data_IF_042735558211
#
_entry.id   IF_042735558211
#
_cell.length_a   1.000
_cell.length_b   1.000
_cell.length_c   1.000
_cell.angle_alpha   90.00
_cell.angle_beta   90.00
_cell.angle_gamma   90.00
#
_symmetry.space_group_name_H-M   'P 1'
#
loop_
_entity.id
_entity.type
_entity.pdbx_description
1 polymer ?
#
# COMPACT_ATOMS: atom_id res chain seq x y z
N UNK A 1 -8.63 31.59 5.58
CA UNK A 1 -8.78 31.48 4.41
C UNK A 1 -10.21 31.63 3.94
N UNK A 2 -10.28 32.36 2.47
CA UNK A 2 -11.67 31.98 2.21
C UNK A 2 -11.49 30.78 0.84
N UNK A 3 -12.25 30.16 1.58
CA UNK A 3 -12.32 28.88 0.95
C UNK A 3 -12.81 28.77 -0.36
N UNK A 4 -13.56 29.79 -1.27
CA UNK A 4 -13.87 29.92 -2.39
C UNK A 4 -13.38 30.43 -3.32
N UNK A 5 -12.01 30.33 -3.34
CA UNK A 5 -10.93 30.16 -4.44
C UNK A 5 -10.67 29.00 -4.73
N UNK A 6 -10.74 27.86 -3.82
CA UNK A 6 -10.33 26.22 -3.84
C UNK A 6 -11.19 26.05 -5.00
N UNK A 7 -10.77 24.80 -5.40
CA UNK A 7 -11.64 23.57 -6.55
C UNK A 7 -12.27 23.14 -5.23
N UNK A 8 -13.83 22.55 -5.82
CA UNK A 8 -14.95 22.05 -4.81
C UNK A 8 -14.44 21.41 -3.98
N UNK A 9 -14.23 20.20 -4.27
CA UNK A 9 -12.97 19.32 -3.40
C UNK A 9 -12.15 19.64 -2.68
N UNK A 10 -11.44 20.79 -2.43
CA UNK A 10 -10.70 21.06 -1.72
C UNK A 10 -11.46 22.15 -0.59
N UNK A 11 -12.57 22.58 -1.16
CA UNK A 11 -13.76 23.32 -0.26
C UNK A 11 -14.36 22.57 1.31
N UNK A 12 -14.52 21.42 0.93
CA UNK A 12 -15.05 20.96 1.85
C UNK A 12 -13.97 19.31 1.91
N UNK A 13 -13.24 18.92 2.33
CA UNK A 13 -12.37 18.32 2.49
C UNK A 13 -13.13 16.77 3.40
N UNK A 14 -12.99 15.83 2.77
CA UNK A 14 -13.22 14.45 3.31
C UNK A 14 -12.66 14.63 4.93
N UNK A 15 -12.83 14.10 5.89
CA UNK A 15 -11.75 13.73 6.97
C UNK A 15 -10.89 13.52 6.64
N UNK A 16 -9.62 13.26 7.25
CA UNK A 16 -8.13 12.48 7.18
C UNK A 16 -8.18 11.95 8.59
N UNK A 17 -9.11 11.08 9.13
CA UNK A 17 -8.95 10.38 10.20
C UNK A 17 -7.23 9.67 10.39
N UNK A 18 -6.40 9.59 9.62
CA UNK A 18 -4.98 9.03 9.71
C UNK A 18 -4.46 10.16 10.03
N UNK A 19 -4.63 11.23 9.42
CA UNK A 19 -3.50 12.32 9.77
C UNK A 19 -4.06 13.05 10.40
N UNK A 20 -5.24 12.47 10.98
CA UNK A 20 -5.70 14.15 12.54
C UNK A 20 -5.37 12.83 13.71
N UNK A 21 -5.14 11.56 13.95
CA UNK A 21 -4.74 10.52 14.52
C UNK A 21 -2.46 11.43 14.53
N UNK A 22 -2.53 11.12 13.34
CA UNK A 22 -0.58 11.13 13.56
C UNK A 22 -0.61 12.85 14.03
N UNK A 23 -1.51 14.08 14.00
CA UNK A 23 -1.20 15.11 14.23
C UNK A 23 -1.31 15.10 15.72
N UNK A 24 -3.04 14.88 16.10
CA UNK A 24 -3.15 14.64 17.94
C UNK A 24 -1.75 14.05 18.13
N UNK A 25 -1.21 12.76 18.19
CA UNK A 25 -0.33 12.14 18.10
C UNK A 25 1.28 13.14 18.22
N UNK A 26 1.33 13.88 17.47
CA UNK A 26 2.54 14.86 17.55
C UNK A 26 2.83 15.85 18.68
N UNK A 27 1.91 15.90 19.82
CA UNK A 27 1.70 16.94 20.21
C UNK A 27 2.26 16.18 21.85
N UNK A 28 1.79 14.85 21.98
CA UNK A 28 2.36 13.89 23.07
C UNK A 28 3.79 13.53 23.08
N UNK A 29 4.35 13.91 24.51
CA UNK A 29 5.80 13.10 24.86
C UNK A 29 4.98 11.50 24.89
N UNK A 30 6.26 10.53 25.21
CA UNK A 30 6.32 9.35 25.37
C UNK A 30 5.83 7.93 25.62
N UNK A 31 4.64 8.49 23.56
CA UNK A 31 4.02 7.70 22.63
C UNK A 31 4.68 6.83 22.39
N UNK A 32 3.45 5.32 22.53
CA UNK A 32 4.36 4.15 21.47
C UNK A 32 3.13 4.29 20.22
N UNK A 33 4.27 5.09 19.14
CA UNK A 33 3.27 4.79 17.99
C UNK A 33 3.65 3.89 17.50
N UNK A 34 2.12 2.84 17.17
CA UNK A 34 2.19 1.38 16.02
C UNK A 34 1.45 2.15 15.06
N UNK A 35 1.21 3.55 14.81
CA UNK A 35 0.07 4.12 13.32
C UNK A 35 0.45 3.92 12.33
N UNK A 36 1.93 4.30 12.15
CA UNK A 36 2.61 4.46 10.92
C UNK A 36 3.58 3.26 10.53
N UNK A 37 3.07 2.78 8.79
CA UNK A 37 3.54 2.18 7.88
C UNK A 37 5.28 2.54 7.68
N UNK A 38 6.20 3.12 8.49
CA UNK A 38 7.65 3.42 8.40
C UNK A 38 8.39 2.37 9.07
N UNK A 39 9.18 1.32 8.22
CA UNK A 39 9.70 0.45 9.08
C UNK A 39 10.94 1.14 9.83
N UNK A 40 10.85 0.98 11.19
CA UNK A 40 12.03 1.44 11.82
C UNK A 40 13.62 0.78 11.48
N UNK A 41 13.24 0.21 10.90
CA UNK A 41 14.89 -0.32 9.81
C UNK A 41 15.77 1.05 9.17
N UNK A 42 16.54 0.98 9.20
CA UNK A 42 17.55 1.71 8.11
C UNK A 42 17.65 0.79 6.89
N UNK A 43 17.28 2.06 5.79
CA UNK A 43 18.28 1.41 4.84
C UNK A 43 19.29 0.44 4.61
N UNK A 44 19.45 -0.42 4.18
CA UNK A 44 20.63 -0.81 3.83
C UNK A 44 22.04 -0.19 3.35
N UNK A 45 22.98 -0.15 4.41
CA UNK A 45 24.08 0.65 3.87
C UNK A 45 24.68 0.29 2.68
N UNK A 46 25.19 -0.98 2.53
CA UNK A 46 25.16 -1.17 0.69
C UNK A 46 24.33 -0.49 -0.52
N UNK A 47 23.39 -0.64 0.26
CA UNK A 47 22.55 0.36 -1.13
C UNK A 47 22.92 1.92 -1.00
N UNK A 48 22.72 2.52 -0.01
CA UNK A 48 23.24 3.79 0.53
C UNK A 48 24.08 4.23 0.13
N UNK A 49 25.63 3.55 -0.03
CA UNK A 49 26.95 3.31 -0.26
C UNK A 49 27.00 3.58 -1.90
N UNK A 50 26.07 2.53 -2.56
CA UNK A 50 26.04 2.32 -4.14
C UNK A 50 25.57 3.34 -4.77
N UNK A 51 24.32 4.13 -4.27
CA UNK A 51 23.99 5.17 -4.83
C UNK A 51 24.68 6.44 -4.65
N UNK A 52 25.22 7.00 -3.34
CA UNK A 52 25.96 7.83 -3.36
C UNK A 52 27.42 7.87 -3.92
N UNK A 53 28.13 6.66 -4.45
CA UNK A 53 29.33 6.51 -5.24
C UNK A 53 29.31 7.05 -7.03
N UNK A 54 27.56 6.40 -7.47
CA UNK A 54 27.10 6.92 -8.50
C UNK A 54 26.91 8.06 -8.60
N UNK A 55 25.99 8.67 -7.56
CA UNK A 55 26.17 10.45 -7.51
C UNK A 55 27.89 11.06 -7.48
N UNK A 56 28.37 10.65 -6.87
CA UNK A 56 29.91 11.06 -6.76
C UNK A 56 30.56 11.02 -8.46
N UNK A 57 30.03 9.92 -8.84
CA UNK A 57 30.41 9.49 -10.09
C UNK A 57 29.68 10.51 -11.72
N UNK A 58 28.71 11.49 -10.85
CA UNK A 58 28.03 12.02 -11.94
C UNK A 58 26.58 12.04 -12.18
N UNK A 59 26.37 10.83 -11.33
CA UNK A 59 24.39 10.50 -11.80
C UNK A 59 23.68 11.56 -11.33
N UNK A 60 23.66 12.95 -11.30
CA UNK A 60 22.96 13.99 -10.63
C UNK A 60 22.17 14.62 -11.83
N UNK A 61 21.94 14.58 -12.76
CA UNK A 61 21.07 15.17 -13.95
C UNK A 61 19.76 14.41 -14.21
N UNK A 62 18.87 14.84 -14.58
CA UNK A 62 17.77 14.30 -15.03
C UNK A 62 18.01 12.96 -16.13
N UNK A 63 17.04 12.06 -15.89
CA UNK A 63 17.04 10.52 -16.42
C UNK A 63 15.46 11.30 -17.25
N UNK A 64 15.58 10.42 -18.56
CA UNK A 64 13.94 10.23 -19.13
C UNK A 64 13.02 10.51 -18.14
N UNK A 65 12.01 10.67 -18.42
CA UNK A 65 10.98 10.74 -17.48
C UNK A 65 10.25 9.71 -16.95
N UNK A 66 10.43 8.17 -17.65
CA UNK A 66 10.03 6.93 -17.37
C UNK A 66 11.53 6.40 -16.93
N UNK A 67 12.29 7.20 -16.18
CA UNK A 67 13.22 6.71 -15.82
C UNK A 67 14.86 6.58 -16.61
N UNK A 68 15.55 6.40 -15.99
CA UNK A 68 16.90 5.87 -16.63
C UNK A 68 16.46 4.20 -17.10
N UNK A 69 17.36 4.00 -18.19
CA UNK A 69 17.50 2.84 -18.86
C UNK A 69 17.93 1.04 -17.97
N UNK A 70 18.99 1.67 -16.93
CA UNK A 70 19.51 1.22 -15.98
C UNK A 70 18.64 0.54 -14.76
N UNK A 71 18.02 1.45 -14.54
CA UNK A 71 16.68 1.57 -13.87
C UNK A 71 15.10 0.54 -14.52
N UNK A 72 14.78 0.90 -15.38
CA UNK A 72 13.80 0.18 -16.36
C UNK A 72 14.63 -1.21 -16.33
N UNK A 73 15.47 -1.93 -16.37
CA UNK A 73 15.91 -2.99 -17.33
C UNK A 73 16.43 -3.60 -16.02
N UNK A 74 16.95 -2.89 -14.31
CA UNK A 74 16.78 -3.79 -13.54
C UNK A 74 15.37 -4.02 -13.19
N UNK A 75 14.26 -3.38 -12.98
CA UNK A 75 12.84 -3.68 -12.73
C UNK A 75 12.51 -5.06 -13.47
N UNK A 76 12.69 -5.16 -15.05
CA UNK A 76 12.24 -6.03 -16.42
C UNK A 76 13.22 -7.21 -15.61
N UNK A 77 14.29 -7.28 -15.31
CA UNK A 77 15.45 -8.06 -14.68
C UNK A 77 15.12 -8.91 -13.56
N UNK A 78 14.39 -7.89 -12.78
CA UNK A 78 13.51 -8.79 -11.34
C UNK A 78 12.19 -9.39 -11.52
N UNK A 79 11.51 -8.76 -12.62
CA UNK A 79 10.25 -9.93 -12.64
C UNK A 79 10.60 -10.77 -13.76
N UNK A 80 11.93 -11.17 -14.50
CA UNK A 80 11.92 -12.30 -15.28
C UNK A 80 12.49 -13.04 -14.34
N UNK A 81 13.48 -12.99 -13.55
CA UNK A 81 13.98 -13.45 -12.37
C UNK A 81 13.12 -14.32 -11.46
N UNK A 82 12.57 -13.56 -10.95
CA UNK A 82 11.68 -13.78 -9.46
C UNK A 82 10.21 -14.67 -9.81
N UNK A 83 9.34 -13.70 -10.92
CA UNK A 83 7.93 -14.68 -11.22
C UNK A 83 7.79 -14.92 -13.02
N UNK A 84 8.92 -14.77 -13.58
CA UNK A 84 9.11 -15.73 -14.97
C UNK A 84 8.25 -14.20 -15.86
N UNK A 85 7.75 -13.64 -15.35
CA UNK A 85 7.12 -12.11 -16.63
C UNK A 85 8.23 -11.38 -17.61
N UNK A 86 8.12 -11.31 -18.42
CA UNK A 86 8.73 -10.56 -19.36
C UNK A 86 7.61 -9.42 -19.94
N UNK A 87 8.70 -8.18 -19.57
CA UNK A 87 7.96 -6.81 -20.60
C UNK A 87 8.83 -6.38 -21.20
N UNK A 88 8.33 -5.36 -21.78
CA UNK A 88 8.85 -4.38 -22.81
C UNK A 88 9.43 -3.09 -22.02
N UNK A 89 10.67 -2.87 -22.43
CA UNK A 89 10.82 -0.98 -22.00
C UNK A 89 9.59 -0.06 -21.79
N UNK A 90 8.74 0.29 -22.70
CA UNK A 90 7.88 0.96 -22.90
C UNK A 90 6.98 0.79 -22.25
N UNK A 91 6.72 -0.13 -21.52
CA UNK A 91 6.05 -0.71 -20.45
C UNK A 91 6.23 -0.22 -18.52
N UNK A 92 7.54 -0.09 -18.33
CA UNK A 92 7.77 -0.03 -17.46
C UNK A 92 8.43 1.30 -17.01
N UNK A 93 8.21 2.39 -16.19
CA UNK A 93 8.28 3.57 -15.94
C UNK A 93 8.86 4.34 -14.19
N UNK A 94 9.31 4.52 -13.64
CA UNK A 94 10.37 4.96 -12.05
C UNK A 94 9.04 5.41 -12.00
N UNK A 95 8.55 5.98 -10.65
CA UNK A 95 7.74 6.91 -10.44
C UNK A 95 7.95 7.03 -8.70
N UNK A 96 7.42 8.47 -8.03
CA UNK A 96 8.13 9.16 -6.78
C UNK A 96 7.26 7.93 -5.91
N UNK A 97 7.37 6.76 -5.07
CA UNK A 97 6.71 5.76 -5.05
C UNK A 97 5.74 5.52 -5.84
N UNK A 98 4.72 4.09 -5.64
CA UNK A 98 3.64 3.66 -5.83
C UNK A 98 2.37 4.77 -6.34
N UNK A 99 2.36 5.87 -4.97
CA UNK A 99 1.40 6.47 -5.01
C UNK A 99 0.89 7.25 -6.13
N UNK A 100 2.54 7.66 -6.66
CA UNK A 100 2.32 8.74 -7.74
C UNK A 100 2.22 7.81 -9.10
N UNK A 101 2.69 6.51 -9.39
CA UNK A 101 1.99 5.66 -10.36
C UNK A 101 0.62 5.61 -10.45
N UNK A 102 -0.28 5.56 -9.48
CA UNK A 102 -1.26 5.05 -9.18
C UNK A 102 -1.97 6.45 -9.53
N UNK A 103 -1.90 7.83 -8.90
CA UNK A 103 -2.16 9.13 -8.97
C UNK A 103 -1.79 9.39 -10.66
N UNK A 104 -1.09 9.24 -11.50
CA UNK A 104 -1.05 9.24 -13.19
C UNK A 104 -1.69 8.44 -13.71
N UNK A 105 -2.03 7.19 -13.03
CA UNK A 105 -2.86 6.41 -14.11
C UNK A 105 -4.19 6.47 -13.98
N UNK A 106 -4.61 7.17 -12.68
CA UNK A 106 -6.30 7.35 -12.66
C UNK A 106 -6.81 8.63 -13.09
N UNK A 107 -5.40 9.45 -13.41
CA UNK A 107 -5.65 10.76 -13.88
C UNK A 107 -5.31 10.23 -15.77
N UNK A 108 -4.45 9.31 -16.37
CA UNK A 108 -4.95 9.52 -17.43
C UNK A 108 -6.02 8.74 -18.15
N UNK A 109 -6.42 7.82 -17.27
CA UNK A 109 -7.55 7.00 -17.20
C UNK A 109 -8.88 7.50 -17.28
N UNK A 110 -9.39 7.70 -16.36
CA UNK A 110 -10.96 8.31 -15.70
C UNK A 110 -11.20 9.35 -16.45
N UNK A 111 -12.99 9.36 -17.70
CA UNK A 111 -13.29 10.34 -17.23
C UNK A 111 -14.40 10.70 -16.36
N UNK A 112 -14.99 11.98 -16.64
CA UNK A 112 -16.32 12.17 -15.70
C UNK A 112 -17.50 11.01 -15.67
N UNK A 113 -17.62 10.52 -14.47
CA UNK A 113 -18.61 9.10 -13.86
C UNK A 113 -18.01 7.81 -14.85
N UNK A 114 -16.67 7.56 -14.97
CA UNK A 114 -16.64 6.54 -14.95
C UNK A 114 -16.14 5.53 -13.90
N UNK A 115 -16.28 4.42 -12.97
CA UNK A 115 -16.25 3.63 -11.84
C UNK A 115 -15.14 3.00 -11.72
N UNK A 116 -15.09 3.46 -10.48
CA UNK A 116 -13.59 2.16 -10.16
C UNK A 116 -13.76 1.54 -9.27
N UNK A 117 -13.65 0.54 -8.93
CA UNK A 117 -14.28 -0.38 -8.64
C UNK A 117 -13.05 -0.82 -6.96
N UNK A 118 -13.07 -0.67 -5.31
CA UNK A 118 -12.37 -0.32 -4.76
C UNK A 118 -13.01 -1.79 -3.35
N UNK A 119 -11.93 -2.61 -2.88
CA UNK A 119 -12.44 -3.49 -1.77
C UNK A 119 -12.35 -3.15 -0.73
N UNK A 120 -13.13 -2.98 0.40
CA UNK A 120 -12.98 -2.55 1.83
C UNK A 120 -12.75 -3.18 2.33
N UNK A 121 -11.87 -3.38 3.65
CA UNK A 121 -11.11 -2.03 3.84
C UNK A 121 -9.54 -1.67 3.13
N UNK A 122 -9.72 -0.42 2.81
CA UNK A 122 -8.61 0.01 1.82
C UNK A 122 -7.55 0.73 2.83
N UNK A 123 -6.44 1.18 1.78
CA UNK A 123 -5.61 2.73 1.98
C UNK A 123 -6.59 3.61 1.83
N UNK A 124 -6.60 4.73 2.84
CA UNK A 124 -7.46 5.55 2.19
C UNK A 124 -6.70 6.79 0.92
N UNK A 125 -6.28 6.84 0.45
CA UNK A 125 -5.48 7.86 -0.85
C UNK A 125 -6.45 7.04 -2.10
N UNK A 126 -6.70 5.45 -2.03
CA UNK A 126 -7.17 5.00 -3.24
C UNK A 126 -8.59 6.09 -3.84
N UNK A 127 -9.50 5.78 -3.01
CA UNK A 127 -10.90 6.58 -2.56
C UNK A 127 -10.63 8.20 -3.35
N UNK A 128 -9.82 8.82 -2.25
CA UNK A 128 -9.53 10.56 -3.05
C UNK A 128 -8.77 10.48 -4.38
N UNK A 129 -8.07 10.00 -4.48
CA UNK A 129 -7.39 9.47 -5.89
C UNK A 129 -8.53 9.69 -7.09
N UNK A 130 -9.06 8.41 -6.59
CA UNK A 130 -10.33 8.21 -7.51
C UNK A 130 -11.29 9.67 -7.84
N UNK A 131 -11.58 10.12 -6.83
CA UNK A 131 -12.67 11.42 -7.04
C UNK A 131 -11.74 12.60 -7.48
N UNK A 132 -10.18 12.57 -7.17
CA UNK A 132 -9.51 13.65 -7.71
C UNK A 132 -9.44 13.58 -9.57
N UNK A 133 -9.50 12.42 -9.85
CA UNK A 133 -9.60 12.14 -11.13
C UNK A 133 -10.31 12.45 -11.90
N UNK A 134 -12.21 12.83 -11.28
CA UNK A 134 -13.22 12.61 -12.04
C UNK A 134 -14.31 11.19 -11.62
N UNK A 135 -13.32 10.63 -11.35
CA UNK A 135 -14.22 9.30 -11.33
C UNK A 135 -14.94 9.00 -10.09
N UNK A 136 -16.04 8.00 -9.95
CA UNK A 136 -16.72 7.55 -9.05
C UNK A 136 -16.09 6.44 -8.33
N UNK A 137 -16.06 6.42 -6.65
CA UNK A 137 -15.76 5.07 -6.51
C UNK A 137 -16.65 4.15 -5.81
N UNK A 138 -16.68 2.88 -6.44
CA UNK A 138 -17.49 2.00 -6.21
C UNK A 138 -16.69 1.26 -5.41
N UNK A 139 -17.72 1.63 -4.04
CA UNK A 139 -16.88 0.18 -2.77
C UNK A 139 -17.50 -0.93 -2.69
N UNK A 140 -16.80 -1.74 -2.62
CA UNK A 140 -17.53 -3.64 -2.15
C UNK A 140 -16.97 -4.01 -1.07
N UNK A 141 -17.49 -4.68 -0.06
CA UNK A 141 -16.96 -5.22 1.22
C UNK A 141 -16.20 -6.44 0.98
N UNK A 142 -15.30 -6.40 2.12
CA UNK A 142 -14.81 -8.23 2.42
C UNK A 142 -14.65 -8.15 3.55
N UNK A 143 -14.68 -9.42 4.42
CA UNK A 143 -15.33 -10.17 5.29
C UNK A 143 -14.27 -10.87 6.68
N UNK A 144 -13.79 -10.46 7.72
CA UNK A 144 -13.02 -11.15 8.53
C UNK A 144 -13.38 -12.82 8.53
N UNK A 145 -14.47 -13.29 8.64
CA UNK A 145 -15.10 -15.05 8.37
C UNK A 145 -14.63 -15.66 7.01
N UNK A 146 -14.45 -14.44 5.68
CA UNK A 146 -14.03 -14.91 4.48
C UNK A 146 -12.24 -14.91 4.35
N UNK A 147 -11.69 -14.45 5.58
CA UNK A 147 -10.54 -13.90 5.58
C UNK A 147 -10.04 -12.85 4.44
N UNK A 148 -10.65 -11.89 4.57
CA UNK A 148 -11.21 -10.39 3.73
C UNK A 148 -10.44 -10.84 2.45
N UNK A 149 -10.80 -12.01 2.10
CA UNK A 149 -10.96 -12.21 0.18
C UNK A 149 -12.03 -11.17 -0.06
N UNK A 150 -11.81 -10.95 -1.53
CA UNK A 150 -12.96 -10.56 -2.21
C UNK A 150 -13.92 -11.36 -2.85
N UNK A 151 -15.46 -11.16 -2.71
CA UNK A 151 -16.69 -12.01 -2.82
C UNK A 151 -16.72 -11.82 -4.54
N UNK A 152 -15.91 -12.49 -5.06
CA UNK A 152 -16.77 -12.67 -6.50
C UNK A 152 -18.27 -12.25 -7.02
N UNK A 153 -19.22 -12.98 -6.18
CA UNK A 153 -21.01 -12.83 -6.31
C UNK A 153 -20.89 -10.73 -6.15
N UNK A 154 -20.05 -10.45 -5.54
CA UNK A 154 -20.04 -9.13 -4.74
C UNK A 154 -19.47 -8.22 -5.97
N UNK A 155 -18.37 -8.68 -6.20
CA UNK A 155 -17.50 -8.15 -7.37
C UNK A 155 -18.74 -8.24 -8.40
N UNK A 156 -19.04 -9.02 -9.29
CA UNK A 156 -19.91 -9.30 -10.35
C UNK A 156 -21.10 -8.43 -10.63
N UNK A 157 -21.68 -8.18 -8.89
CA UNK A 157 -23.15 -7.16 -8.75
C UNK A 157 -22.52 -5.97 -8.80
N UNK A 158 -21.41 -4.87 -8.58
CA UNK A 158 -20.71 -4.30 -8.66
C UNK A 158 -20.33 -3.69 -9.95
N UNK A 159 -20.19 -4.62 -10.90
CA UNK A 159 -19.70 -4.29 -12.11
C UNK A 159 -20.81 -3.82 -13.10
N UNK A 160 -20.27 -2.25 -13.94
CA UNK A 160 -21.21 -1.93 -14.94
C UNK A 160 -20.78 -1.04 -16.18
N UNK A 161 -21.35 -0.92 -16.90
CA UNK A 161 -20.81 -0.76 -18.46
C UNK A 161 -20.08 0.97 -18.44
N UNK A 162 -19.62 1.58 -16.90
CA UNK A 162 -19.40 2.47 -16.46
C UNK A 162 -17.83 2.05 -15.79
N UNK A 163 -17.68 0.51 -15.35
CA UNK A 163 -16.83 0.18 -14.84
C UNK A 163 -15.23 0.21 -15.57
N UNK A 164 -14.45 1.03 -15.44
CA UNK A 164 -13.22 1.16 -15.82
C UNK A 164 -12.06 0.56 -15.22
N UNK A 165 -11.95 0.65 -13.67
CA UNK A 165 -11.04 -0.47 -12.87
C UNK A 165 -11.44 -0.94 -11.64
N UNK A 166 -10.61 -2.14 -11.32
CA UNK A 166 -10.92 -2.13 -9.84
C UNK A 166 -9.34 -1.90 -8.98
N UNK A 167 -9.14 -1.49 -7.91
CA UNK A 167 -7.69 -1.35 -7.87
C UNK A 167 -7.98 -2.45 -6.45
N UNK A 168 -6.87 -3.21 -6.19
CA UNK A 168 -6.53 -4.35 -5.82
C UNK A 168 -5.06 -4.04 -4.62
N UNK A 169 -5.04 -4.71 -3.72
CA UNK A 169 -3.86 -4.42 -3.07
C UNK A 169 -3.51 -5.70 -2.04
N UNK A 170 -2.66 -6.29 -2.90
CA UNK A 170 -2.18 -7.72 -1.92
C UNK A 170 -0.94 -8.13 -2.20
N UNK A 171 -0.62 -8.08 -0.71
CA UNK A 171 -0.37 -8.12 0.92
C UNK A 171 -1.12 -7.32 0.89
N UNK A 172 -2.48 -7.20 1.71
CA UNK A 172 -3.07 -6.08 1.91
C UNK A 172 -2.83 -5.03 3.25
N UNK A 173 -3.01 -4.02 3.11
CA UNK A 173 -3.20 -2.54 4.06
C UNK A 173 -4.66 -2.20 4.09
N UNK A 174 -5.40 -2.82 5.15
CA UNK A 174 -5.00 -2.44 6.28
C UNK A 174 -4.72 -4.77 7.20
N UNK A 175 -5.73 -5.02 6.26
CA UNK A 175 -6.11 -6.26 6.81
C UNK A 175 -5.10 -7.40 7.33
N UNK A 176 -3.59 -7.23 6.46
CA UNK A 176 -2.81 -8.47 6.14
C UNK A 176 -2.77 -9.48 5.86
N UNK A 177 -4.01 -9.55 4.90
CA UNK A 177 -4.55 -10.60 4.28
C UNK A 177 -3.81 -10.71 2.81
N UNK A 178 -3.54 -12.01 2.02
CA UNK A 178 -2.98 -11.96 0.96
C UNK A 178 -4.11 -12.64 -0.36
N UNK A 179 -4.64 -12.43 -0.68
CA UNK A 179 -5.47 -13.04 -2.11
C UNK A 179 -4.94 -13.91 -2.39
N UNK A 180 -5.87 -15.45 -2.86
CA UNK A 180 -5.79 -16.35 -3.28
C UNK A 180 -5.38 -16.13 -4.47
N UNK A 181 -4.78 -17.32 -5.20
CA UNK A 181 -4.62 -17.42 -6.53
C UNK A 181 -5.81 -17.99 -7.36
N UNK A 182 -7.23 -18.23 -6.61
CA UNK A 182 -8.01 -18.35 -7.38
C UNK A 182 -8.89 -16.81 -7.49
N UNK A 183 -8.81 -16.60 -6.51
CA UNK A 183 -9.31 -14.95 -6.23
C UNK A 183 -8.69 -14.23 -7.23
N UNK A 184 -7.51 -14.17 -7.47
CA UNK A 184 -6.80 -13.28 -8.54
C UNK A 184 -6.93 -14.09 -10.30
N UNK A 185 -7.41 -15.13 -10.27
CA UNK A 185 -7.75 -15.66 -11.47
C UNK A 185 -9.32 -14.89 -11.86
N UNK A 186 -9.92 -15.34 -10.80
CA UNK A 186 -11.61 -14.55 -11.18
C UNK A 186 -11.82 -13.17 -11.41
N UNK A 187 -10.73 -12.43 -10.22
CA UNK A 187 -10.88 -11.29 -11.31
C UNK A 187 -10.03 -11.12 -12.14
N UNK A 188 -9.30 -11.52 -12.33
CA UNK A 188 -8.42 -11.28 -14.31
C UNK A 188 -9.79 -11.86 -14.85
N UNK A 189 -10.54 -13.22 -14.70
CA UNK A 189 -11.64 -13.62 -16.24
C UNK A 189 -12.70 -12.57 -16.26
N UNK A 190 -12.99 -11.91 -15.20
CA UNK A 190 -13.94 -10.73 -15.26
C UNK A 190 -13.54 -9.46 -15.85
N UNK A 191 -12.04 -9.16 -15.39
CA UNK A 191 -11.32 -7.76 -15.86
C UNK A 191 -11.60 -7.85 -17.73
N UNK A 192 -10.95 -9.18 -18.06
CA UNK A 192 -10.98 -9.74 -19.30
C UNK A 192 -12.11 -9.25 -20.34
N UNK A 193 -13.49 -10.45 -19.31
CA UNK A 193 -14.64 -10.13 -19.83
C UNK A 193 -15.25 -9.02 -19.72
N UNK A 194 -15.30 -8.13 -19.65
CA UNK A 194 -16.01 -6.90 -19.08
C UNK A 194 -14.90 -5.52 -19.68
N UNK A 195 -13.90 -5.61 -20.17
CA UNK A 195 -12.72 -4.90 -20.82
C UNK A 195 -12.50 -3.49 -19.58
N UNK A 196 -11.96 -3.90 -18.42
CA UNK A 196 -11.63 -3.10 -17.68
C UNK A 196 -10.36 -3.36 -17.00
N UNK A 197 -9.59 -2.42 -16.37
CA UNK A 197 -8.53 -2.56 -15.85
C UNK A 197 -8.05 -3.06 -13.96
N UNK A 198 -7.42 -4.08 -14.27
CA UNK A 198 -6.57 -4.26 -12.69
C UNK A 198 -5.82 -3.09 -12.19
N UNK A 199 -5.94 -2.87 -11.19
CA UNK A 199 -4.88 -1.59 -10.46
C UNK A 199 -4.19 -2.29 -9.88
N UNK A 200 -2.79 -2.89 -9.84
CA UNK A 200 -2.78 -4.26 -8.47
C UNK A 200 -1.86 -3.06 -7.92
N UNK A 201 -1.77 -2.69 -6.48
CA UNK A 201 -1.08 -2.31 -5.81
C UNK A 201 -0.31 -3.18 -4.91
N UNK A 202 1.15 -4.03 -5.57
CA UNK A 202 1.81 -4.88 -4.84
C UNK A 202 3.36 -4.18 -3.90
N UNK A 203 2.90 -3.63 -3.38
CA UNK A 203 3.44 -2.82 -2.41
C UNK A 203 4.29 -3.75 -1.43
N UNK A 204 3.62 -4.52 -0.99
CA UNK A 204 4.15 -5.71 0.23
C UNK A 204 4.14 -6.63 -0.63
N UNK A 205 4.73 -7.22 -1.99
CA UNK A 205 4.59 -8.17 -2.44
C UNK A 205 5.78 -8.97 -1.71
N UNK A 206 7.11 -8.93 -1.05
CA UNK A 206 8.16 -9.77 -0.68
C UNK A 206 6.82 -10.07 0.81
N UNK A 207 6.10 -9.57 1.62
CA UNK A 207 5.67 -9.91 2.93
C UNK A 207 4.24 -10.94 2.85
N UNK A 208 4.60 -11.70 1.66
CA UNK A 208 4.17 -13.31 1.43
C UNK A 208 4.49 -14.15 2.60
N UNK A 209 3.85 -14.17 3.81
CA UNK A 209 4.70 -14.78 4.68
C UNK A 209 4.48 -16.71 4.11
N UNK A 210 3.42 -17.06 4.06
CA UNK A 210 3.15 -18.54 4.02
C UNK A 210 2.98 -19.30 2.45
N UNK A 211 3.01 -18.19 1.70
CA UNK A 211 2.86 -18.68 0.14
C UNK A 211 3.60 -17.82 -0.61
N UNK A 212 4.22 -18.24 -1.50
CA UNK A 212 5.21 -17.28 -2.80
C UNK A 212 4.16 -16.60 -3.47
N UNK A 213 4.34 -15.21 -3.25
CA UNK A 213 4.03 -14.24 -3.92
C UNK A 213 3.54 -14.14 -5.53
N UNK A 214 2.40 -14.10 -6.07
CA UNK A 214 2.16 -14.48 -7.71
C UNK A 214 1.50 -13.21 -7.98
N UNK A 215 2.43 -12.07 -8.73
CA UNK A 215 1.72 -10.92 -9.55
C UNK A 215 0.72 -11.09 -10.26
N UNK A 216 -0.19 -9.72 -10.00
CA UNK A 216 -1.38 -10.08 -10.52
C UNK A 216 -1.75 -10.01 -12.57
N UNK A 217 -0.56 -9.21 -12.90
CA UNK A 217 0.06 -9.42 -14.48
C UNK A 217 -0.12 -11.06 -14.52
N UNK A 218 0.29 -11.79 -13.65
CA UNK A 218 0.65 -13.55 -14.59
C UNK A 218 -1.04 -13.83 -14.55
N UNK A 219 -1.98 -13.65 -14.45
CA UNK A 219 -3.56 -13.41 -14.83
C UNK A 219 -3.76 -12.94 -15.88
N UNK A 220 -3.56 -11.82 -16.14
CA UNK A 220 -4.65 -10.76 -17.07
C UNK A 220 -3.43 -9.51 -17.51
N UNK A 221 -2.02 -10.39 -18.05
CA UNK A 221 -0.98 -9.50 -18.34
C UNK A 221 -1.46 -8.18 -18.88
N UNK A 222 -2.18 -8.05 -19.98
CA UNK A 222 -3.10 -6.54 -20.95
C UNK A 222 -3.84 -6.00 -19.99
N UNK A 223 -4.50 -6.39 -19.19
CA UNK A 223 -5.80 -5.68 -18.29
C UNK A 223 -4.78 -5.14 -16.54
N UNK A 224 -3.60 -5.80 -16.78
CA UNK A 224 -3.23 -5.62 -15.42
C UNK A 224 -1.99 -3.94 -15.53
N UNK A 225 -2.21 -3.26 -14.58
CA UNK A 225 -1.58 -1.62 -14.20
C UNK A 225 -0.80 -2.22 -12.84
N UNK A 226 0.49 -2.58 -12.80
CA UNK A 226 1.35 -3.04 -11.51
C UNK A 226 2.01 -1.91 -11.01
N UNK A 227 1.97 -1.37 -9.58
CA UNK A 227 2.24 -0.73 -8.88
C UNK A 227 3.27 -1.90 -7.71
N UNK A 228 4.22 -0.84 -7.75
CA UNK A 228 5.51 -1.49 -6.53
C UNK A 228 6.52 -0.03 -6.13
N UNK A 229 6.84 -0.69 -4.89
CA UNK A 229 8.22 0.72 -4.44
C UNK A 229 8.72 -0.35 -3.79
N UNK A 230 10.28 0.46 -3.61
CA UNK A 230 11.12 -0.15 -2.52
C UNK A 230 10.94 0.86 -0.84
N UNK A 231 10.09 1.35 -0.65
CA UNK A 231 9.88 1.73 0.49
C UNK A 231 9.50 1.18 1.47
N UNK A 232 8.84 -0.37 1.27
CA UNK A 232 8.49 -1.64 2.33
C UNK A 232 10.27 -2.62 2.81
N UNK A 233 10.03 -3.35 1.54
CA UNK A 233 10.72 -4.59 1.52
C UNK A 233 12.23 -4.10 1.98
N UNK A 234 12.83 -2.77 1.53
CA UNK A 234 14.34 -2.22 1.48
C UNK A 234 14.27 -1.20 2.36
N UNK A 235 13.27 -0.82 3.41
CA UNK A 235 13.14 0.39 4.11
C UNK A 235 13.73 1.65 4.12
N UNK A 236 12.81 1.83 2.71
CA UNK A 236 13.61 2.73 1.58
C UNK A 236 12.11 3.82 1.80
N UNK A 237 11.52 4.27 2.86
CA UNK A 237 10.07 5.02 2.84
C UNK A 237 10.67 6.42 1.74
N UNK A 238 11.75 7.23 3.43
CA UNK A 238 12.26 8.17 2.58
C UNK A 238 12.92 8.98 0.84
N UNK A 239 13.45 7.55 0.54
CA UNK A 239 13.74 7.91 -1.14
C UNK A 239 13.08 8.39 -2.18
N UNK A 240 11.68 7.98 -1.79
CA UNK A 240 10.15 8.00 -2.75
C UNK A 240 10.64 7.52 -3.71
N UNK A 241 11.19 6.47 -3.88
CA UNK A 241 11.11 5.68 -5.60
C UNK A 241 9.86 4.55 -5.22
N UNK A 242 9.64 4.29 -6.74
CA UNK A 242 9.18 2.98 -7.11
C UNK A 242 8.80 2.91 -8.31
N UNK A 243 7.84 1.99 -8.99
CA UNK A 243 8.20 1.64 -10.35
C UNK A 243 6.18 1.52 -10.71
N UNK A 244 6.03 1.66 -11.59
CA UNK A 244 4.62 0.94 -12.46
C UNK A 244 5.20 -0.11 -13.50
N UNK A 245 4.50 -0.86 -13.45
CA UNK A 245 4.53 -1.92 -14.90
C UNK A 245 2.73 -1.68 -15.74
N UNK A 246 3.06 -1.11 -16.86
CA UNK A 246 1.58 -0.93 -17.83
C UNK A 246 1.57 -1.46 -18.69
N UNK A 247 0.52 -1.80 -19.69
CA UNK A 247 0.32 -1.47 -21.13
C UNK A 247 0.84 -0.09 -21.75
N UNK A 248 1.46 -0.16 -23.14
CA UNK A 248 2.84 1.13 -23.34
C UNK A 248 2.23 2.18 -23.65
N UNK A 249 0.60 2.35 -24.33
CA UNK A 249 -0.13 3.61 -24.48
C UNK A 249 -0.74 4.23 -23.10
N UNK A 250 -0.88 3.50 -21.83
CA UNK A 250 -1.16 3.98 -20.83
C UNK A 250 0.26 4.26 -20.23
N UNK A 251 1.39 3.92 -20.29
CA UNK A 251 2.82 4.39 -19.99
C UNK A 251 2.93 5.03 -21.26
N UNK A 252 2.93 5.76 -21.78
CA UNK A 252 3.02 7.16 -22.59
C UNK A 252 2.17 8.15 -22.39
N UNK A 253 0.97 7.87 -21.98
CA UNK A 253 0.22 8.68 -21.43
C UNK A 253 0.62 9.51 -20.19
N UNK A 254 0.75 8.28 -19.16
CA UNK A 254 1.39 8.61 -18.34
C UNK A 254 2.46 9.27 -18.23
N UNK A 255 3.58 8.91 -19.07
CA UNK A 255 5.03 10.12 -19.46
C UNK A 255 4.34 11.50 -20.13
N UNK A 256 3.12 11.95 -20.66
CA UNK A 256 2.83 13.17 -20.77
C UNK A 256 2.56 13.97 -19.70
N UNK A 257 1.73 13.44 -18.65
CA UNK A 257 1.37 14.26 -17.53
C UNK A 257 2.75 14.71 -16.57
N UNK A 258 3.50 13.22 -16.70
CA UNK A 258 4.45 13.39 -15.49
C UNK A 258 5.41 14.20 -15.74
N UNK A 259 5.70 14.53 -17.46
CA UNK A 259 6.69 15.59 -17.98
C UNK A 259 6.32 17.05 -17.15
N UNK A 260 5.32 17.13 -16.59
CA UNK A 260 4.06 18.52 -16.28
C UNK A 260 4.15 18.62 -15.40
N UNK A 261 4.35 17.63 -14.24
CA UNK A 261 4.12 17.26 -12.83
C UNK A 261 5.63 17.42 -12.07
N UNK A 262 6.68 16.18 -12.18
CA UNK A 262 7.99 16.34 -11.37
C UNK A 262 8.92 16.05 -12.49
N UNK A 263 8.62 15.90 -14.20
CA UNK A 263 9.89 15.59 -14.94
C UNK A 263 10.09 13.73 -15.23
N UNK A 264 10.54 13.71 -13.79
CA UNK A 264 11.52 12.11 -13.61
C UNK A 264 11.41 11.86 -12.25
N UNK A 265 11.25 10.53 -12.09
CA UNK A 265 11.50 10.53 -10.75
C UNK A 265 12.98 10.59 -10.45
N UNK A 266 13.66 10.90 -8.73
CA UNK A 266 14.62 11.43 -8.27
C UNK A 266 15.98 10.77 -8.84
N UNK A 267 17.07 10.89 -9.57
CA UNK A 267 18.09 9.88 -10.25
C UNK A 267 18.84 9.54 -8.84
N UNK A 268 19.58 10.27 -7.82
CA UNK A 268 19.97 9.92 -6.96
C UNK A 268 19.30 8.35 -6.20
N UNK A 269 17.76 8.26 -6.09
CA UNK A 269 17.15 7.19 -5.23
C UNK A 269 16.52 6.21 -6.84
N UNK A 270 17.04 6.67 -8.04
CA UNK A 270 16.90 5.82 -8.92
C UNK A 270 18.14 4.59 -8.92
N UNK A 271 18.90 5.04 -8.48
CA UNK A 271 20.76 4.23 -8.79
C UNK A 271 20.78 3.67 -7.32
N UNK A 272 19.87 3.91 -6.17
CA UNK A 272 19.40 3.10 -5.01
C UNK A 272 18.46 2.17 -5.41
N UNK A 273 17.35 2.02 -6.13
CA UNK A 273 16.72 0.88 -6.61
C UNK A 273 17.49 -0.14 -7.47
N UNK A 274 18.18 0.38 -8.76
CA UNK A 274 19.04 -0.26 -9.39
C UNK A 274 20.05 -1.34 -8.30
N UNK A 275 20.60 -0.89 -7.39
CA UNK A 275 21.39 -1.82 -6.20
C UNK A 275 20.33 -2.35 -5.73
N UNK A 276 19.37 -2.07 -4.59
CA UNK A 276 18.07 -2.76 -4.61
C UNK A 276 17.97 -4.30 -5.08
N UNK A 277 17.41 -4.17 -6.51
CA UNK A 277 16.59 -4.93 -7.32
C UNK A 277 17.63 -6.15 -7.57
N UNK A 278 19.00 -5.60 -8.05
CA UNK A 278 20.14 -6.35 -8.32
C UNK A 278 20.29 -7.47 -7.25
N UNK A 279 20.22 -6.67 -5.87
CA UNK A 279 21.00 -7.58 -4.63
C UNK A 279 19.37 -8.08 -4.01
N UNK A 280 18.35 -8.26 -4.42
CA UNK A 280 17.08 -8.76 -3.79
C UNK A 280 17.03 -9.66 -3.14
N UNK A 281 17.47 -10.90 -3.50
CA UNK A 281 17.82 -12.09 -2.80
C UNK A 281 18.68 -11.93 -1.45
N UNK A 282 19.51 -10.98 -1.22
CA UNK A 282 20.38 -11.04 -0.16
C UNK A 282 19.65 -9.94 0.82
N UNK A 283 18.94 -9.03 0.38
CA UNK A 283 18.73 -7.81 0.95
C UNK A 283 17.17 -8.34 1.87
N UNK A 284 16.18 -8.93 1.36
CA UNK A 284 15.06 -8.46 1.39
C UNK A 284 14.57 -9.77 2.21
N UNK A 285 15.22 -11.30 2.71
CA UNK A 285 14.49 -12.15 3.77
C UNK A 285 15.00 -11.72 4.90
N UNK A 286 16.24 -10.85 5.30
CA UNK A 286 16.37 -10.25 7.03
C UNK A 286 15.40 -9.09 6.94
N UNK A 287 14.48 -8.35 6.18
CA UNK A 287 13.51 -7.78 6.57
C UNK A 287 12.34 -8.28 6.62
N UNK A 288 11.76 -9.09 5.85
CA UNK A 288 10.88 -10.14 6.06
C UNK A 288 11.05 -10.39 7.51
N UNK A 289 11.68 -11.49 7.70
CA UNK A 289 12.06 -12.52 8.77
C UNK A 289 11.55 -11.51 10.18
N UNK A 290 12.39 -10.42 10.34
CA UNK A 290 11.64 -9.41 11.21
C UNK A 290 10.54 -9.42 11.29
N UNK A 291 9.72 -8.78 10.08
CA UNK A 291 8.27 -8.64 10.58
C UNK A 291 7.82 -9.74 10.27
N UNK A 292 7.86 -11.01 9.90
CA UNK A 292 6.84 -12.04 10.27
C UNK A 292 7.32 -12.41 11.90
N UNK A 293 8.58 -11.98 12.70
CA UNK A 293 8.46 -12.44 14.23
C UNK A 293 7.81 -11.42 14.98
N UNK A 294 7.82 -10.09 14.26
CA UNK A 294 6.52 -9.33 15.08
C UNK A 294 5.14 -9.38 14.48
N UNK A 295 4.55 -9.83 13.60
CA UNK A 295 3.33 -10.05 13.73
C UNK A 295 2.93 -11.14 14.31
N UNK A 296 3.46 -12.51 14.33
CA UNK A 296 4.00 -13.46 14.67
C UNK A 296 3.46 -13.09 16.68
N UNK A 297 4.21 -12.36 17.31
CA UNK A 297 4.18 -11.40 18.57
C UNK A 297 2.92 -11.17 18.53
N UNK A 298 2.12 -10.39 17.87
CA UNK A 298 1.04 -9.93 17.71
C UNK A 298 -0.12 -10.43 17.98
N UNK A 299 -0.16 -11.63 16.95
CA UNK A 299 -1.19 -12.63 16.81
C UNK A 299 -1.25 -13.28 18.27
N UNK A 300 0.09 -13.56 19.04
CA UNK A 300 -0.02 -13.72 20.08
C UNK A 300 -0.42 -13.50 21.61
N UNK A 301 -0.10 -12.19 21.78
CA UNK A 301 -0.48 -10.91 22.34
C UNK A 301 -1.84 -10.78 22.06
N UNK A 302 -2.40 -10.76 21.06
CA UNK A 302 -3.94 -10.56 20.56
C UNK A 302 -4.84 -11.78 21.67
N UNK A 303 -4.31 -12.88 21.50
CA UNK A 303 -5.00 -14.23 21.94
C UNK A 303 -4.82 -13.91 23.60
N UNK A 304 -4.29 -13.37 24.34
CA UNK A 304 -4.04 -13.17 25.52
C UNK A 304 -5.89 -11.95 26.18
N UNK A 305 -5.35 -11.56 25.44
CA UNK A 305 -6.49 -9.93 25.79
C UNK A 305 -7.78 -10.56 25.25
N UNK A 306 -9.12 -10.90 26.30
CA UNK A 306 -10.40 -11.34 25.78
C UNK A 306 -11.20 -10.42 25.00
N UNK A 307 -11.04 -9.03 25.02
CA UNK A 307 -11.95 -8.38 23.98
C UNK A 307 -11.16 -7.86 22.56
N UNK A 308 -10.16 -8.93 22.58
CA UNK A 308 -9.25 -8.62 21.29
C UNK A 308 -9.22 -9.69 20.50
N UNK A 309 -9.74 -9.92 19.00
CA UNK A 309 -9.48 -10.90 18.04
C UNK A 309 -9.02 -10.56 16.95
N UNK A 310 -8.01 -11.08 16.32
CA UNK A 310 -7.28 -11.31 15.11
C UNK A 310 -7.52 -12.60 14.03
N UNK A 311 -7.70 -12.46 13.00
CA UNK A 311 -7.43 -13.46 11.35
C UNK A 311 -6.18 -12.92 11.51
N UNK A 312 -5.61 -14.36 11.10
CA UNK A 312 -4.54 -14.81 10.98
C UNK A 312 -3.82 -13.77 9.88
N UNK A 313 -2.68 -12.97 10.19
CA UNK A 313 -2.15 -12.10 9.54
C UNK A 313 -1.03 -12.98 8.39
N UNK A 314 -1.77 -13.01 7.39
CA UNK A 314 -0.70 -13.91 6.07
C UNK A 314 0.42 -13.17 5.33
N UNK A 315 0.29 -11.64 5.16
CA UNK A 315 1.34 -10.79 5.07
C UNK A 315 1.34 -9.18 4.90
N UNK A 316 1.68 -7.95 4.56
CA UNK A 316 2.07 -7.31 4.51
C UNK A 316 2.82 -6.84 6.39
N UNK A 317 2.67 -5.87 7.01
CA UNK A 317 3.09 -5.19 8.23
C UNK A 317 2.31 -4.73 8.99
N UNK A 318 0.74 -4.98 8.98
CA UNK A 318 -0.33 -5.26 9.88
C UNK A 318 -1.06 -6.13 9.98
N UNK A 319 -1.47 -5.55 10.98
CA UNK A 319 -2.48 -6.35 12.29
C UNK A 319 -3.33 -5.35 12.04
N UNK A 320 -5.17 -6.12 11.82
CA UNK A 320 -6.10 -5.34 11.63
C UNK A 320 -6.91 -6.33 13.03
N UNK A 321 -6.75 -5.40 14.12
CA UNK A 321 -7.74 -6.11 15.32
C UNK A 321 -8.79 -5.92 15.62
N UNK A 322 -9.78 -7.39 15.46
CA UNK A 322 -10.76 -6.95 15.73
C UNK A 322 -10.90 -7.02 17.44
N UNK A 323 -11.89 -5.40 17.71
CA UNK A 323 -12.60 -5.08 19.04
C UNK A 323 -14.03 -4.64 19.31
N UNK A 324 -14.66 -5.54 18.76
CA UNK A 324 -15.98 -5.57 18.88
C UNK A 324 -16.27 -5.87 20.26
N UNK A 325 -15.63 -6.99 20.99
CA UNK A 325 -15.96 -7.51 22.52
C UNK A 325 -15.97 -5.91 23.40
N UNK A 326 -15.37 -5.18 23.33
CA UNK A 326 -14.82 -4.17 23.70
C UNK A 326 -16.29 -3.09 23.80
N UNK A 327 -17.32 -3.64 23.01
CA UNK A 327 -18.24 -2.34 23.04
C UNK A 327 -18.44 -1.09 22.24
N UNK A 328 -16.99 -1.29 21.82
CA UNK A 328 -16.64 0.78 21.78
C UNK A 328 -16.69 0.75 20.21
N UNK A 329 -16.84 2.04 19.29
CA UNK A 329 -16.54 2.60 17.96
C UNK A 329 -15.00 2.39 18.22
N UNK A 330 -14.14 1.94 16.84
CA UNK A 330 -12.66 2.37 16.22
C UNK A 330 -12.23 3.54 16.72
N UNK A 331 -13.08 4.47 16.90
CA UNK A 331 -12.31 5.76 16.71
C UNK A 331 -12.72 5.82 18.45
N UNK A 332 -13.57 5.84 18.85
CA UNK A 332 -13.30 5.59 20.55
C UNK A 332 -12.67 5.01 21.62
N UNK A 333 -12.22 3.91 20.80
CA UNK A 333 -11.44 2.87 21.21
C UNK A 333 -9.58 3.01 21.17
N UNK A 334 -9.94 3.56 19.70
CA UNK A 334 -8.32 4.51 18.91
C UNK A 334 -7.88 5.95 20.54
N UNK A 335 -8.97 6.74 20.48
CA UNK A 335 -8.67 7.52 21.43
C UNK A 335 -8.75 7.61 22.54
N UNK A 336 -9.96 6.58 23.77
CA UNK A 336 -9.33 5.81 24.82
C UNK A 336 -7.93 5.16 24.71
N UNK A 337 -7.89 4.22 23.99
CA UNK A 337 -6.22 3.99 24.21
C UNK A 337 -5.07 5.00 24.12
N UNK A 338 -5.42 6.27 22.79
CA UNK A 338 -4.14 6.93 23.30
C UNK A 338 -4.54 7.80 24.45
N UNK A 339 -5.69 8.12 24.70
CA UNK A 339 -5.45 8.66 25.96
C UNK A 339 -4.80 8.37 27.34
N UNK A 340 -5.65 7.19 27.57
CA UNK A 340 -5.27 6.37 28.77
C UNK A 340 -3.87 5.77 29.34
N UNK A 341 -3.35 5.13 27.70
CA UNK A 341 -2.60 4.16 27.75
C UNK A 341 -1.31 4.85 27.03
N UNK A 342 -1.13 6.08 26.05
CA UNK A 342 -0.05 6.57 25.57
C UNK A 342 0.28 5.58 24.07
N UNK A 343 -0.69 5.03 23.75
CA UNK A 343 -0.76 4.16 22.46
C UNK A 343 -1.45 4.71 21.36
N UNK A 344 -0.70 4.75 20.36
CA UNK A 344 -1.21 4.68 19.42
C UNK A 344 -1.43 4.25 17.92
N UNK A 345 -2.34 3.93 17.55
CA UNK A 345 -2.98 2.94 16.24
C UNK A 345 -4.06 3.85 15.92
N UNK A 346 -4.23 3.41 14.51
CA UNK A 346 -5.08 3.86 13.47
C UNK A 346 -6.70 3.32 13.84
N UNK A 347 -7.89 3.84 14.26
CA UNK A 347 -8.76 3.33 13.74
C UNK A 347 -9.39 2.95 12.97
N UNK A 348 -9.77 1.77 12.29
CA UNK A 348 -10.33 0.99 11.40
C UNK A 348 -11.30 2.06 10.39
N UNK A 349 -12.30 2.85 11.11
CA UNK A 349 -13.20 3.92 10.44
C UNK A 349 -12.06 4.82 9.09
N UNK A 350 -11.38 4.66 9.38
CA UNK A 350 -10.06 5.46 8.58
C UNK A 350 -9.76 4.31 7.36
N UNK A 351 -10.22 3.62 6.96
CA UNK A 351 -10.01 2.28 6.23
C UNK A 351 -10.98 1.99 5.50
N UNK A 352 -12.36 2.59 6.05
CA UNK A 352 -13.74 2.86 4.98
C UNK A 352 -14.87 2.29 6.59
N UNK A 353 -16.31 2.15 5.86
CA UNK A 353 -17.03 2.08 6.80
C UNK A 353 -17.10 0.55 7.41
N UNK A 354 -16.57 -0.62 6.63
CA UNK A 354 -16.85 -1.91 7.25
C UNK A 354 -15.50 -1.86 8.63
N UNK A 355 -14.45 -1.11 8.66
CA UNK A 355 -13.19 -1.11 9.46
C UNK A 355 -13.97 -0.82 10.97
N UNK A 356 -15.13 -0.58 11.48
CA UNK A 356 -15.85 0.50 12.12
C UNK A 356 -15.41 -0.54 13.78
N UNK A 357 -15.19 -1.72 13.23
CA UNK A 357 -15.17 -2.83 14.68
C UNK A 357 -13.54 -3.16 14.65
N UNK A 358 -12.59 -2.40 14.37
CA UNK A 358 -11.05 -2.88 14.43
C UNK A 358 -10.21 -1.68 14.22
N UNK A 359 -9.17 -1.41 14.62
CA UNK A 359 -8.11 -0.77 14.78
C UNK A 359 -6.88 -1.91 14.21
N UNK A 360 -5.75 -0.64 12.72
CA UNK A 360 -4.78 -1.16 12.73
C UNK A 360 -3.45 -0.76 13.39
N UNK A 361 -2.76 -1.65 13.87
CA UNK A 361 -1.33 -1.65 14.17
C UNK A 361 -0.95 -1.97 13.35
N UNK A 362 0.72 -1.18 13.47
CA UNK A 362 1.79 -1.59 12.35
C UNK A 362 2.26 -1.72 13.58
N UNK A 363 3.30 -3.05 12.68
CA UNK A 363 3.95 -4.07 13.28
C UNK A 363 5.60 -3.08 13.16
N UNK A 364 6.15 -1.96 13.29
CA UNK A 364 7.07 -1.36 12.47
C UNK A 364 8.12 -0.57 13.44
N UNK A 365 7.78 -1.28 14.52
CA UNK A 365 8.27 -1.30 16.10
C UNK A 365 9.15 -2.42 16.66
N UNK A 366 10.18 -2.24 17.59
CA UNK A 366 10.84 -3.45 17.92
C UNK A 366 9.64 -4.02 19.05
N UNK A 367 9.96 -5.63 19.13
CA UNK A 367 9.08 -6.61 19.80
C UNK A 367 9.02 -6.05 21.58
N UNK A 368 10.07 -4.88 22.16
CA UNK A 368 10.40 -4.86 23.76
C UNK A 368 8.83 -3.59 23.44
N UNK A 369 9.53 -2.62 22.47
CA UNK A 369 7.88 -1.57 22.30
C UNK A 369 6.69 -2.13 22.07
N UNK A 370 6.74 -3.22 21.25
CA UNK A 370 5.56 -3.79 20.93
C UNK A 370 4.70 -4.79 22.15
N UNK A 371 5.57 -5.27 23.21
CA UNK A 371 5.83 -5.68 24.37
C UNK A 371 4.93 -4.65 25.66
N UNK A 372 5.65 -3.55 25.50
CA UNK A 372 5.10 -2.67 26.26
C UNK A 372 4.02 -2.38 26.13
N UNK A 373 3.51 -2.19 24.82
CA UNK A 373 2.31 -1.03 24.37
C UNK A 373 0.87 -2.30 24.41
N UNK A 374 1.06 -3.78 24.04
CA UNK A 374 0.42 -4.69 24.63
C UNK A 374 0.13 -4.87 26.32
N UNK A 375 1.13 -4.93 26.74
CA UNK A 375 0.83 -4.47 28.21
C UNK A 375 0.44 -3.52 28.82
N UNK A 376 0.38 -2.09 28.27
CA UNK A 376 -0.70 -0.87 28.14
C UNK A 376 -2.02 -1.52 27.65
N UNK A 377 -2.45 -1.73 26.85
CA UNK A 377 -3.57 -2.42 25.84
C UNK A 377 -4.58 -3.31 27.00
N UNK A 378 -3.92 -4.48 27.57
CA UNK A 378 -4.66 -5.08 28.33
C UNK A 378 -5.25 -4.39 29.63
N UNK A 379 -4.48 -2.93 30.00
CA UNK A 379 -5.38 -2.56 31.11
C UNK A 379 -6.09 -1.62 31.19
N UNK A 380 -6.93 -1.92 29.62
CA UNK A 380 -7.63 -1.12 29.24
C UNK A 380 -9.19 -1.49 29.86
N UNK A 381 -9.95 -0.68 30.27
CA UNK A 381 -11.19 -1.17 31.49
C UNK A 381 -12.33 -0.60 30.52
N UNK A 382 -13.63 -1.60 30.14
CA UNK A 382 -15.17 -0.68 29.79
C UNK A 382 -16.08 -0.89 29.88
#
# INVERSE_FOLDING_TARGET
MDSRYLKTFYQHPEENILMDFTTMASQMDNLLNLSIGDPDLITNLAISQAAFEDVKNGHTHYTASDGSADFIESVINFYQKQYDLNFEKNQVRATVGALQGMYLTLQVLLNKEDEVIIHEPFFSPYRTQVIEAGGTPVIIPTFEEDGFQINIDILKAAITPKTKAIIINSPNNPTGAVFSKETFKEIADLAIEHDFFILSDEVYEAFSFYEDFTPMATFAPNHTITFSSFSKAFAMTGWRIGYMIAPDYINAACKLLNEDITFSAPTPSQRAGIYALNNYQELVPEVIAVFKERLEYVEKRVKEIPFLSLHPVKGSMYAFINISASGLTSMDFATKLLQEQQVLVIPGKAFGNSGDNYIRLAATQSIDVLKEAFDKIEKLEF
#
